data_IF_938043163104
#
_entry.id   IF_938043163104
#
_cell.length_a   1.000
_cell.length_b   1.000
_cell.length_c   1.000
_cell.angle_alpha   90.00
_cell.angle_beta   90.00
_cell.angle_gamma   90.00
#
_symmetry.space_group_name_H-M   'P 1'
#
loop_
_entity.id
_entity.type
_entity.pdbx_description
1 polymer ?
#
# COMPACT_ATOMS: atom_id res chain seq x y z
N UNK A 1 -12.48 6.91 -24.85
CA UNK A 1 -11.05 6.79 -24.41
C UNK A 1 -10.65 6.76 -23.14
N UNK A 2 -10.12 5.64 -23.06
CA UNK A 2 -9.85 5.46 -21.38
C UNK A 2 -8.56 6.16 -21.22
N UNK A 3 -8.72 7.11 -20.47
CA UNK A 3 -7.13 8.34 -19.67
C UNK A 3 -6.72 7.54 -18.30
N UNK A 4 -7.18 6.77 -17.57
CA UNK A 4 -6.55 6.68 -16.55
C UNK A 4 -7.12 5.26 -15.55
N UNK A 5 -6.35 4.32 -15.31
CA UNK A 5 -6.59 3.04 -14.91
C UNK A 5 -5.98 2.86 -13.61
N UNK A 6 -6.98 2.63 -12.72
CA UNK A 6 -7.07 1.82 -11.40
C UNK A 6 -6.12 1.22 -11.06
N UNK A 7 -5.03 0.52 -10.09
CA UNK A 7 -4.98 -1.13 -10.13
C UNK A 7 -4.81 -1.17 -8.90
N UNK A 8 -5.68 -1.80 -8.29
CA UNK A 8 -5.82 -2.43 -6.68
C UNK A 8 -4.65 -3.40 -6.48
N UNK A 9 -4.45 -3.51 -5.36
CA UNK A 9 -3.23 -4.55 -4.78
C UNK A 9 -3.18 -4.65 -3.67
N UNK A 10 -2.98 -6.31 -3.55
CA UNK A 10 -3.14 -6.53 -2.07
C UNK A 10 -1.29 -7.17 -2.10
N UNK A 11 -0.64 -7.21 -2.78
CA UNK A 11 0.45 -7.90 -3.03
C UNK A 11 0.33 -9.24 -3.31
N UNK A 12 -1.25 -9.83 -3.98
CA UNK A 12 -1.19 -11.56 -3.94
C UNK A 12 -0.47 -11.73 -5.20
N UNK A 13 0.12 -12.98 -5.39
CA UNK A 13 0.58 -13.48 -6.73
C UNK A 13 -0.82 -12.75 -8.27
N UNK A 14 -2.08 -13.02 -7.33
CA UNK A 14 -2.96 -12.87 -8.51
C UNK A 14 -2.79 -11.27 -8.99
N UNK A 15 -3.09 -10.47 -7.99
CA UNK A 15 -2.77 -8.79 -8.28
C UNK A 15 -1.48 -8.29 -8.79
N UNK A 16 -0.43 -9.20 -9.00
CA UNK A 16 0.96 -8.98 -9.58
C UNK A 16 0.44 -9.21 -10.86
N UNK A 17 -0.77 -10.27 -11.06
CA UNK A 17 -0.88 -10.81 -12.66
C UNK A 17 -2.04 -9.69 -13.23
N UNK A 18 -2.83 -9.24 -12.22
CA UNK A 18 -3.64 -7.79 -13.18
C UNK A 18 -2.75 -6.79 -13.22
N UNK A 19 -1.77 -6.47 -12.58
CA UNK A 19 -0.97 -5.30 -12.92
C UNK A 19 -0.60 -5.34 -14.16
N UNK A 20 0.21 -6.62 -14.34
CA UNK A 20 0.80 -6.66 -15.72
C UNK A 20 -0.13 -6.68 -16.79
N UNK A 21 -1.31 -7.41 -17.11
CA UNK A 21 -2.68 -6.77 -17.78
C UNK A 21 -3.19 -5.33 -17.72
N UNK A 22 -2.98 -4.89 -16.65
CA UNK A 22 -3.33 -3.17 -16.52
C UNK A 22 -1.86 -2.35 -17.31
N UNK A 23 -0.70 -2.75 -16.88
CA UNK A 23 0.57 -2.21 -17.48
C UNK A 23 -0.01 -2.51 -19.03
N UNK A 24 0.04 -3.40 -19.63
CA UNK A 24 -0.29 -3.72 -20.92
C UNK A 24 -1.47 -2.53 -21.68
N UNK A 25 -2.60 -2.45 -21.01
CA UNK A 25 -3.52 -1.58 -21.31
C UNK A 25 -3.35 -0.57 -21.50
N UNK A 26 -2.61 -0.03 -20.35
CA UNK A 26 -1.97 1.57 -20.03
C UNK A 26 -1.73 1.87 -21.70
N UNK A 27 -0.13 0.78 -22.13
CA UNK A 27 0.16 1.53 -23.30
C UNK A 27 -0.63 1.60 -24.53
N UNK A 28 -1.91 0.56 -24.82
CA UNK A 28 -2.30 0.76 -25.40
C UNK A 28 -3.47 1.80 -25.74
N UNK A 29 -3.71 1.95 -24.27
CA UNK A 29 -4.61 3.56 -23.95
C UNK A 29 -4.07 4.66 -23.96
N UNK A 30 -3.19 4.82 -24.24
CA UNK A 30 -1.94 5.91 -23.22
C UNK A 30 -2.43 6.26 -21.85
N UNK A 31 -2.67 5.50 -21.30
CA UNK A 31 -3.26 6.13 -19.73
C UNK A 31 -2.64 5.83 -19.15
N UNK A 32 -3.08 6.51 -17.55
CA UNK A 32 -2.09 6.68 -16.84
C UNK A 32 -2.82 5.59 -16.06
N UNK A 33 -1.76 5.45 -15.04
CA UNK A 33 -2.02 3.93 -14.03
C UNK A 33 -1.75 4.68 -12.91
N UNK A 34 -2.39 4.52 -11.65
CA UNK A 34 -2.51 4.82 -10.02
C UNK A 34 -2.40 3.05 -9.41
N UNK A 35 -2.24 2.96 -9.15
CA UNK A 35 -1.85 1.99 -7.77
C UNK A 35 -2.63 2.26 -6.28
N UNK A 36 -3.68 0.95 -6.12
CA UNK A 36 -4.44 1.70 -4.68
C UNK A 36 -4.00 -0.11 -4.26
N UNK A 37 -3.44 0.40 -2.79
CA UNK A 37 -3.29 -0.55 -1.43
C UNK A 37 -4.07 -0.09 -0.56
N UNK A 38 -4.94 -1.17 0.11
CA UNK A 38 -5.67 -0.81 1.05
C UNK A 38 -5.41 -1.22 1.99
N UNK A 39 -5.26 -0.90 3.45
CA UNK A 39 -4.86 -1.87 5.10
C UNK A 39 -5.84 -1.83 5.66
N UNK A 40 -6.45 -2.47 6.44
CA UNK A 40 -7.23 -2.27 7.36
C UNK A 40 -6.92 -1.48 8.85
N UNK A 41 -6.84 -0.12 9.09
CA UNK A 41 -6.84 0.24 10.85
C UNK A 41 -6.80 -0.77 11.72
N UNK A 42 -7.67 -1.63 11.68
CA UNK A 42 -7.73 -2.71 12.94
C UNK A 42 -6.22 -3.44 13.01
N UNK A 43 -5.59 -3.54 12.10
CA UNK A 43 -4.32 -4.53 11.76
C UNK A 43 -3.00 -3.77 12.38
N UNK A 44 -3.24 -2.48 12.21
CA UNK A 44 -2.53 -1.29 13.02
C UNK A 44 -2.47 -0.56 14.23
N UNK A 45 -3.51 -1.39 14.34
CA UNK A 45 -4.34 -1.25 16.22
C UNK A 45 -4.58 -1.90 17.39
N UNK A 46 -3.98 -3.56 16.63
CA UNK A 46 -4.41 -4.59 17.85
C UNK A 46 -3.48 -4.92 18.08
N UNK A 47 -3.57 -6.31 19.07
CA UNK A 47 -2.86 -6.53 20.50
C UNK A 47 -1.57 -6.78 19.85
N UNK A 48 -0.99 -7.19 18.64
CA UNK A 48 0.31 -7.22 18.24
C UNK A 48 1.19 -5.94 18.28
N UNK A 49 1.03 -4.81 18.34
CA UNK A 49 1.02 -3.91 18.41
C UNK A 49 1.48 -3.04 19.60
N UNK A 50 0.38 -3.47 20.62
CA UNK A 50 0.80 -3.71 21.86
C UNK A 50 1.93 -4.06 22.65
N UNK A 51 1.98 -5.50 22.14
CA UNK A 51 3.40 -6.28 22.28
C UNK A 51 4.43 -5.78 21.81
N UNK A 52 4.52 -4.99 20.84
CA UNK A 52 5.57 -4.47 20.38
C UNK A 52 6.30 -3.46 20.53
N UNK A 53 5.08 -2.48 21.02
CA UNK A 53 4.88 -1.34 21.71
C UNK A 53 5.57 -1.46 22.89
N UNK A 54 5.18 -2.36 24.02
CA UNK A 54 5.91 -2.58 25.33
C UNK A 54 7.24 -3.40 25.06
N UNK A 55 7.73 -3.75 23.83
CA UNK A 55 9.21 -4.43 23.60
C UNK A 55 10.06 -3.37 23.53
N UNK A 56 9.41 -2.35 22.22
CA UNK A 56 10.06 -1.42 21.96
C UNK A 56 10.09 0.14 22.86
N UNK A 57 9.16 0.28 23.29
CA UNK A 57 9.18 0.89 24.45
C UNK A 57 8.29 2.75 24.23
N UNK A 58 7.04 1.75 22.57
CA UNK A 58 6.26 2.68 22.56
C UNK A 58 5.05 2.69 23.33
N UNK A 59 4.60 4.08 24.10
CA UNK A 59 3.42 3.95 24.92
C UNK A 59 1.97 3.88 24.23
N UNK A 60 1.10 2.21 24.71
CA UNK A 60 0.29 2.49 23.97
C UNK A 60 -1.10 3.12 23.84
N UNK A 61 -0.57 4.45 24.39
CA UNK A 61 -2.02 5.66 24.26
C UNK A 61 -1.62 6.67 22.85
N UNK A 62 -0.18 6.66 22.34
CA UNK A 62 -0.06 7.52 21.38
C UNK A 62 -0.79 6.94 19.81
N UNK A 63 -1.28 7.59 19.47
CA UNK A 63 -1.87 7.84 18.35
C UNK A 63 -0.66 7.39 17.15
N UNK A 64 0.10 6.31 16.96
CA UNK A 64 0.53 5.95 16.37
C UNK A 64 0.32 5.58 14.29
N UNK A 65 -1.27 5.87 14.06
CA UNK A 65 -1.89 5.79 13.08
C UNK A 65 -0.83 6.90 11.53
N UNK A 66 -0.72 7.83 12.25
CA UNK A 66 -0.20 8.86 11.12
C UNK A 66 1.41 8.21 10.95
N UNK A 67 2.14 7.90 12.04
CA UNK A 67 3.50 7.68 11.83
C UNK A 67 3.06 6.06 10.81
N UNK A 68 2.41 5.03 10.84
CA UNK A 68 2.32 3.88 10.04
C UNK A 68 1.80 4.53 8.57
N UNK A 69 1.08 5.52 8.53
CA UNK A 69 0.69 6.15 7.03
C UNK A 69 1.86 6.74 6.66
N UNK A 70 3.07 7.35 7.30
CA UNK A 70 3.95 8.04 6.81
C UNK A 70 4.71 6.82 6.13
N UNK A 71 5.23 5.65 6.95
CA UNK A 71 6.03 4.33 6.49
C UNK A 71 5.25 3.98 5.35
N UNK A 72 4.04 3.36 5.13
CA UNK A 72 3.48 3.09 4.02
C UNK A 72 3.80 3.75 3.08
N UNK A 73 3.40 5.04 3.05
CA UNK A 73 3.65 5.95 2.04
C UNK A 73 5.03 5.84 1.49
N UNK A 74 6.29 5.97 2.25
CA UNK A 74 7.53 6.03 1.79
C UNK A 74 7.77 4.87 1.38
N UNK A 75 7.30 3.83 1.71
CA UNK A 75 7.26 1.85 0.62
C UNK A 75 6.23 2.60 -0.33
N UNK A 76 5.65 2.77 -0.37
CA UNK A 76 5.20 3.09 -2.17
C UNK A 76 6.07 3.80 -2.66
N UNK A 77 6.29 4.97 -2.57
CA UNK A 77 7.60 5.92 -3.56
C UNK A 77 8.52 4.54 -3.66
N UNK A 78 9.46 4.24 -2.66
CA UNK A 78 10.69 3.39 -3.19
C UNK A 78 10.08 1.99 -4.25
N UNK A 79 8.54 1.77 -4.08
CA UNK A 79 8.44 0.43 -5.05
C UNK A 79 7.96 1.32 -6.63
N UNK A 80 7.72 2.63 -6.52
CA UNK A 80 7.46 3.41 -7.40
C UNK A 80 9.24 3.52 -8.80
N UNK A 81 10.36 3.60 -7.31
CA UNK A 81 11.46 4.11 -7.84
C UNK A 81 12.14 2.79 -8.54
N UNK A 82 11.41 1.53 -7.88
CA UNK A 82 12.40 0.26 -8.21
C UNK A 82 11.69 -0.61 -9.69
N UNK A 83 10.53 0.71 -10.52
CA UNK A 83 10.12 -0.09 -11.87
C UNK A 83 10.57 1.12 -12.49
#
# INVERSE_FOLDING_TARGET
MIKSILVPTDGSPNSKTALRYALYCAELFRAEITGLHVIDIRALEGPFLSDISGSLGFSPYQNYLPKFQEILEHRADLILEEM
#
